data_IF_963303716348
#
_entry.id   IF_963303716348
#
_cell.length_a   1.000
_cell.length_b   1.000
_cell.length_c   1.000
_cell.angle_alpha   90.00
_cell.angle_beta   90.00
_cell.angle_gamma   90.00
#
_symmetry.space_group_name_H-M   'P 1'
#
loop_
_entity.id
_entity.type
_entity.pdbx_description
1 polymer ?
#
# COMPACT_ATOMS: atom_id res chain seq x y z
N UNK A 1 -17.28 -25.00 -23.24
CA UNK A 1 -17.34 -23.57 -22.88
C UNK A 1 -17.07 -22.96 -23.82
N UNK A 2 -18.09 -22.06 -24.20
CA UNK A 2 -17.50 -21.01 -25.13
C UNK A 2 -16.66 -20.06 -24.51
N UNK A 3 -15.74 -19.23 -25.40
CA UNK A 3 -14.62 -18.78 -25.44
C UNK A 3 -15.31 -17.42 -25.39
N UNK A 4 -15.13 -16.51 -25.02
CA UNK A 4 -15.68 -14.90 -25.10
C UNK A 4 -14.57 -14.30 -25.81
N UNK A 5 -14.39 -14.16 -27.08
CA UNK A 5 -13.32 -13.70 -27.51
C UNK A 5 -13.81 -12.39 -28.33
N UNK A 6 -12.65 -11.32 -28.25
CA UNK A 6 -12.49 -9.78 -28.20
C UNK A 6 -13.48 -9.25 -29.88
N UNK A 7 -13.37 -10.76 -30.65
CA UNK A 7 -14.14 -10.09 -31.98
C UNK A 7 -15.18 -10.59 -31.95
N UNK A 8 -16.27 -11.03 -30.87
CA UNK A 8 -17.61 -10.93 -30.64
C UNK A 8 -18.09 -9.74 -30.17
N UNK A 9 -18.62 -9.09 -31.21
CA UNK A 9 -19.21 -7.78 -31.08
C UNK A 9 -20.37 -7.60 -29.75
N UNK A 10 -20.85 -8.78 -28.86
CA UNK A 10 -21.16 -8.32 -27.57
C UNK A 10 -20.13 -8.79 -26.70
N UNK A 11 -18.91 -8.80 -26.61
CA UNK A 11 -17.80 -9.02 -25.74
C UNK A 11 -17.67 -8.12 -24.13
N UNK A 12 -17.60 -7.33 -24.01
CA UNK A 12 -18.04 -6.15 -22.80
C UNK A 12 -19.48 -6.79 -22.35
N UNK A 13 -20.32 -6.64 -22.85
CA UNK A 13 -22.17 -7.04 -22.78
C UNK A 13 -22.25 -8.56 -22.11
N UNK A 14 -21.37 -9.12 -22.99
CA UNK A 14 -21.73 -10.61 -22.43
C UNK A 14 -20.55 -11.36 -20.80
N UNK A 15 -19.73 -9.98 -20.89
CA UNK A 15 -18.69 -10.12 -19.38
C UNK A 15 -19.93 -9.91 -18.34
N UNK A 16 -20.41 -8.74 -18.48
CA UNK A 16 -21.16 -7.90 -18.22
C UNK A 16 -22.25 -8.60 -17.16
N UNK A 17 -23.41 -9.15 -18.32
CA UNK A 17 -24.50 -10.14 -17.59
C UNK A 17 -23.59 -11.36 -16.69
N UNK A 18 -22.57 -11.85 -17.30
CA UNK A 18 -21.93 -12.86 -16.09
C UNK A 18 -21.39 -11.96 -15.11
N UNK A 19 -20.61 -10.82 -15.02
CA UNK A 19 -20.48 -10.59 -13.65
C UNK A 19 -21.15 -9.98 -12.85
N UNK A 20 -21.90 -9.50 -12.99
CA UNK A 20 -23.96 -8.66 -12.53
C UNK A 20 -24.06 -9.28 -11.12
N UNK A 21 -24.42 -10.61 -11.69
CA UNK A 21 -24.89 -11.27 -10.60
C UNK A 21 -24.59 -11.88 -10.05
N UNK A 22 -22.61 -12.26 -10.32
CA UNK A 22 -22.27 -12.78 -9.00
C UNK A 22 -21.36 -11.39 -8.51
N UNK A 23 -21.03 -10.15 -8.33
CA UNK A 23 -20.94 -9.36 -7.74
C UNK A 23 -22.20 -8.43 -6.71
N UNK A 24 -23.80 -9.00 -6.92
CA UNK A 24 -24.40 -8.80 -6.46
C UNK A 24 -24.67 -10.25 -5.15
N UNK A 25 -24.35 -11.29 -5.53
CA UNK A 25 -24.18 -12.29 -4.79
C UNK A 25 -23.48 -12.11 -3.42
N UNK A 26 -22.06 -11.46 -4.22
CA UNK A 26 -20.64 -11.31 -3.06
C UNK A 26 -20.61 -10.51 -2.29
N UNK A 27 -21.57 -9.02 -2.68
CA UNK A 27 -22.33 -8.08 -1.76
C UNK A 27 -23.09 -8.29 -0.36
N UNK A 28 -23.82 -9.37 -1.20
CA UNK A 28 -24.78 -10.23 0.28
C UNK A 28 -24.32 -10.87 0.95
N UNK A 29 -23.07 -11.65 0.26
CA UNK A 29 -22.39 -12.72 1.28
C UNK A 29 -21.66 -11.87 2.19
N UNK A 30 -20.70 -10.66 2.14
CA UNK A 30 -20.27 -9.92 2.88
C UNK A 30 -20.41 -9.70 3.82
N UNK A 31 -19.65 -9.35 4.95
CA UNK A 31 -20.27 -8.89 6.83
C UNK A 31 -20.12 -7.18 6.11
N UNK A 32 -20.69 -6.40 7.37
CA UNK A 32 -20.64 -5.22 7.15
C UNK A 32 -19.50 -4.51 6.66
N UNK A 33 -18.63 -5.00 7.61
CA UNK A 33 -17.20 -4.34 7.74
C UNK A 33 -16.51 -5.11 6.52
N UNK A 34 -16.84 -5.75 5.78
CA UNK A 34 -15.92 -6.52 5.05
C UNK A 34 -15.89 -6.24 3.57
N UNK A 35 -14.27 -6.21 2.92
CA UNK A 35 -13.86 -5.82 1.75
C UNK A 35 -13.79 -6.70 0.69
N UNK A 36 -13.88 -6.61 -0.50
CA UNK A 36 -14.46 -7.71 -1.80
C UNK A 36 -12.51 -6.77 -2.51
N UNK A 37 -11.89 -8.07 -2.84
CA UNK A 37 -11.02 -7.65 -3.94
C UNK A 37 -10.69 -8.43 -5.31
N UNK A 38 -10.94 -7.49 -6.23
CA UNK A 38 -11.46 -7.90 -7.35
C UNK A 38 -10.00 -7.97 -8.47
N UNK A 39 -8.96 -9.07 -8.86
CA UNK A 39 -8.62 -8.81 -10.06
C UNK A 39 -8.88 -8.79 -11.45
N UNK A 40 -8.12 -7.66 -12.11
CA UNK A 40 -8.87 -7.80 -13.30
C UNK A 40 -7.72 -7.38 -14.33
N UNK A 41 -7.77 -7.47 -15.94
CA UNK A 41 -6.90 -6.61 -16.69
C UNK A 41 -7.25 -5.49 -17.00
N UNK A 42 -6.97 -4.83 -18.09
CA UNK A 42 -7.18 -3.97 -18.76
C UNK A 42 -8.19 -3.68 -19.74
N UNK A 43 -8.62 -4.86 -20.22
CA UNK A 43 -9.79 -5.16 -20.82
C UNK A 43 -11.60 -4.89 -20.25
N UNK A 44 -11.39 -5.42 -19.20
CA UNK A 44 -12.23 -5.38 -18.65
C UNK A 44 -12.43 -3.97 -16.84
N UNK A 45 -11.51 -3.78 -17.50
CA UNK A 45 -11.00 -2.88 -15.69
C UNK A 45 -12.31 -1.71 -15.75
N UNK A 46 -12.07 -1.02 -16.60
CA UNK A 46 -13.46 0.17 -16.58
C UNK A 46 -14.86 -0.04 -16.46
N UNK A 47 -15.17 -0.91 -16.84
CA UNK A 47 -16.60 -2.14 -16.70
C UNK A 47 -16.58 -2.56 -15.34
N UNK A 48 -15.28 -3.16 -14.81
CA UNK A 48 -15.71 -3.91 -13.50
C UNK A 48 -15.76 -2.55 -12.49
N UNK A 49 -15.01 -1.27 -12.76
CA UNK A 49 -15.60 -0.14 -11.61
C UNK A 49 -16.85 0.18 -11.98
N UNK A 50 -17.21 0.55 -12.79
CA UNK A 50 -18.80 1.18 -13.33
C UNK A 50 -19.64 0.27 -12.42
N UNK A 51 -19.64 -1.25 -12.78
CA UNK A 51 -20.49 -2.24 -12.11
C UNK A 51 -20.31 -2.28 -10.91
N UNK A 52 -19.04 -1.69 -10.60
CA UNK A 52 -18.56 -2.28 -8.94
C UNK A 52 -19.68 -0.51 -8.41
N UNK A 53 -19.48 0.24 -8.61
CA UNK A 53 -20.03 1.81 -8.39
C UNK A 53 -21.51 1.21 -7.95
N UNK A 54 -22.19 1.05 -9.13
CA UNK A 54 -23.60 0.07 -9.19
C UNK A 54 -23.82 0.08 -8.36
N UNK A 55 -22.93 -1.30 -7.34
CA UNK A 55 -24.00 -2.53 -6.70
C UNK A 55 -23.39 -2.12 -5.70
N UNK A 56 -22.31 -1.93 -5.05
CA UNK A 56 -21.32 -1.62 -3.78
C UNK A 56 -21.94 0.15 -3.44
N UNK A 57 -21.97 1.05 -4.15
CA UNK A 57 -22.04 2.80 -4.09
C UNK A 57 -20.77 2.93 -4.00
N UNK A 58 -20.89 3.81 -4.85
CA UNK A 58 -19.49 5.24 -5.62
C UNK A 58 -18.39 4.94 -3.75
N UNK A 59 -19.58 5.99 -2.95
CA UNK A 59 -19.19 6.17 -1.19
C UNK A 59 -18.02 5.06 -0.76
N UNK A 60 -18.23 3.73 -1.49
CA UNK A 60 -17.63 2.28 -0.84
C UNK A 60 -16.30 1.87 -1.37
N UNK A 61 -16.18 2.65 -2.77
CA UNK A 61 -15.07 2.26 -3.27
C UNK A 61 -13.63 2.79 -2.73
N UNK A 62 -13.00 1.78 -2.67
CA UNK A 62 -11.29 1.72 -1.92
C UNK A 62 -10.86 2.32 -3.46
N UNK A 63 -9.13 1.93 -3.11
CA UNK A 63 -8.21 2.34 -3.71
C UNK A 63 -8.40 1.16 -5.30
N UNK A 64 -7.82 1.42 -5.68
CA UNK A 64 -8.32 0.22 -7.61
C UNK A 64 -6.18 0.49 -7.12
N UNK A 65 -5.43 -0.83 -7.12
CA UNK A 65 -4.14 -1.29 -6.75
C UNK A 65 -3.70 -1.73 -7.88
N UNK A 66 -2.26 -1.25 -8.15
CA UNK A 66 -1.77 -2.09 -9.39
C UNK A 66 -0.83 -3.09 -8.86
N UNK A 67 -1.15 -4.11 -9.53
CA UNK A 67 -0.48 -5.43 -9.52
C UNK A 67 0.79 -5.92 -10.23
N UNK A 68 1.96 -5.12 -10.07
CA UNK A 68 3.26 -5.53 -11.10
C UNK A 68 3.33 -7.31 -11.18
N UNK A 69 2.05 -7.50 -11.99
CA UNK A 69 2.39 -9.20 -12.46
C UNK A 69 3.82 -9.40 -12.82
N UNK A 70 4.86 -8.60 -13.38
CA UNK A 70 5.77 -9.17 -14.28
C UNK A 70 7.14 -8.11 -13.97
N UNK A 71 8.51 -8.93 -14.14
CA UNK A 71 9.47 -7.63 -13.51
C UNK A 71 10.30 -7.57 -15.08
N UNK A 72 10.36 -8.53 -16.18
CA UNK A 72 10.67 -8.53 -17.30
C UNK A 72 9.65 -9.15 -18.45
N UNK A 73 10.19 -8.92 -19.57
CA UNK A 73 9.75 -9.07 -20.97
C UNK A 73 9.32 -8.20 -22.01
N UNK A 74 8.39 -8.15 -22.68
CA UNK A 74 7.44 -7.63 -23.66
C UNK A 74 8.43 -7.58 -25.16
N UNK A 75 9.34 -8.53 -25.34
CA UNK A 75 10.60 -7.81 -26.32
C UNK A 75 9.04 -8.33 -27.81
N UNK A 76 8.22 -8.97 -27.62
CA UNK A 76 7.02 -9.26 -28.58
C UNK A 76 6.04 -8.10 -29.03
N UNK A 77 6.14 -7.26 -27.76
CA UNK A 77 5.24 -6.23 -27.91
C UNK A 77 5.15 -5.21 -29.14
N UNK A 78 4.12 -4.18 -29.93
CA UNK A 78 4.52 -3.68 -30.95
C UNK A 78 4.47 -2.29 -30.23
N UNK A 79 3.91 -2.28 -29.17
CA UNK A 79 3.98 -0.80 -28.33
C UNK A 79 4.57 -0.82 -26.87
N UNK A 80 3.83 -0.39 -25.95
CA UNK A 80 3.88 -0.69 -24.46
C UNK A 80 4.05 -2.41 -23.98
N UNK A 81 5.13 -2.71 -23.43
CA UNK A 81 5.35 -3.86 -22.25
C UNK A 81 4.17 -3.85 -21.28
N UNK A 82 3.03 -4.95 -21.27
CA UNK A 82 2.34 -4.81 -20.13
C UNK A 82 2.94 -5.75 -19.08
N UNK A 83 2.86 -5.78 -17.63
CA UNK A 83 3.74 -5.57 -16.72
C UNK A 83 2.47 -5.52 -15.47
N UNK A 84 1.78 -5.18 -15.54
CA UNK A 84 0.51 -5.21 -14.12
C UNK A 84 -0.59 -5.85 -14.85
N UNK A 85 -1.64 -5.44 -13.75
CA UNK A 85 -3.09 -6.12 -13.21
C UNK A 85 -3.31 -4.73 -12.72
N UNK A 86 -5.22 -4.88 -12.56
CA UNK A 86 -5.46 -4.08 -11.52
C UNK A 86 -6.31 -5.07 -10.54
N UNK A 87 -6.50 -4.05 -9.11
CA UNK A 87 -7.19 -4.85 -8.33
C UNK A 87 -7.66 -4.21 -7.52
N UNK A 88 -9.61 -3.98 -8.10
CA UNK A 88 -10.62 -3.03 -7.53
C UNK A 88 -10.77 -4.03 -6.60
N UNK A 89 -10.80 -2.68 -5.63
CA UNK A 89 -11.56 -2.86 -4.36
C UNK A 89 -13.06 -2.13 -4.09
N UNK A 90 -13.74 -2.78 -2.88
CA UNK A 90 -15.33 -1.68 -2.78
C UNK A 90 -14.79 -2.57 -0.97
N UNK A 91 -15.38 -1.65 -0.06
CA UNK A 91 -15.95 -1.93 1.25
C UNK A 91 -17.35 -2.71 0.95
N UNK A 92 -18.09 -3.30 2.07
CA UNK A 92 -20.10 -3.12 1.94
C UNK A 92 -20.26 -1.72 2.68
N UNK A 93 -19.64 -1.43 3.36
CA UNK A 93 -20.11 0.10 4.31
C UNK A 93 -18.81 0.27 4.45
N UNK A 94 -18.38 1.60 4.09
CA UNK A 94 -17.03 2.45 4.58
C UNK A 94 -17.00 2.62 6.27
N UNK A 95 -18.44 3.43 6.41
CA UNK A 95 -18.20 3.64 7.72
C UNK A 95 -18.04 2.93 9.12
N UNK A 96 -17.87 1.89 8.70
CA UNK A 96 -17.92 0.53 9.33
C UNK A 96 -16.35 -0.05 8.91
N UNK A 97 -15.76 0.27 8.16
CA UNK A 97 -14.43 -0.17 7.91
C UNK A 97 -13.46 0.41 8.65
N UNK A 98 -12.77 -0.35 9.38
CA UNK A 98 -11.90 -0.37 10.14
C UNK A 98 -10.27 0.26 9.14
N UNK A 99 -9.38 0.65 10.21
CA UNK A 99 -8.32 0.83 9.79
C UNK A 99 -7.44 -0.41 8.63
N UNK A 100 -7.15 -0.20 7.28
CA UNK A 100 -6.59 -0.73 6.47
C UNK A 100 -5.30 -0.82 6.70
N UNK A 101 -4.60 -1.75 7.02
CA UNK A 101 -2.99 -1.50 7.61
C UNK A 101 -2.70 -2.85 7.03
N UNK A 102 -1.41 -2.93 6.59
CA UNK A 102 -0.20 -4.39 6.86
C UNK A 102 1.06 -4.20 7.56
N UNK A 103 1.42 -5.62 8.22
CA UNK A 103 2.62 -4.97 8.53
C UNK A 103 3.85 -4.77 8.26
N UNK A 104 4.60 -4.02 8.75
CA UNK A 104 6.06 -3.37 7.90
C UNK A 104 6.67 -4.34 7.53
N UNK A 105 7.41 -4.07 6.15
CA UNK A 105 8.24 -4.88 5.82
C UNK A 105 9.72 -5.14 6.32
N UNK A 106 10.02 -5.88 6.20
CA UNK A 106 11.36 -5.91 7.15
C UNK A 106 12.53 -4.70 6.49
N UNK A 107 12.54 -4.74 4.77
CA UNK A 107 13.48 -3.79 4.00
C UNK A 107 12.98 -2.11 4.77
N UNK A 108 11.52 -2.30 5.50
CA UNK A 108 11.10 -0.56 5.83
C UNK A 108 11.44 -0.82 7.61
N UNK A 109 11.82 -1.97 8.51
CA UNK A 109 12.80 -1.73 9.60
C UNK A 109 13.50 -1.46 10.06
N UNK A 110 14.66 -2.32 8.75
CA UNK A 110 15.96 -1.59 8.60
C UNK A 110 16.65 -0.17 8.80
N UNK A 111 15.55 0.72 8.58
CA UNK A 111 15.39 1.86 8.65
C UNK A 111 15.95 2.62 10.08
N UNK A 112 15.11 1.74 11.08
CA UNK A 112 15.08 2.02 12.63
C UNK A 112 16.55 1.04 13.31
N UNK A 113 17.22 2.26 13.37
CA UNK A 113 18.83 2.15 13.73
C UNK A 113 19.19 2.22 14.90
N UNK A 114 18.25 3.87 15.69
CA UNK A 114 18.51 4.18 17.02
C UNK A 114 17.81 3.02 18.33
N UNK A 115 18.52 3.76 19.68
CA UNK A 115 17.54 3.31 20.59
C UNK A 115 17.90 4.64 21.56
N UNK A 116 16.83 4.14 22.32
CA UNK A 116 16.60 5.08 23.63
C UNK A 116 15.81 4.71 24.77
N UNK A 117 15.68 5.45 25.78
CA UNK A 117 15.39 4.82 27.26
C UNK A 117 13.71 4.20 27.10
N UNK A 118 12.86 4.63 26.08
CA UNK A 118 11.77 4.31 25.66
C UNK A 118 11.66 2.99 24.51
N UNK A 119 12.72 2.18 24.42
CA UNK A 119 13.18 1.43 23.41
C UNK A 119 11.68 -0.13 23.72
N UNK A 120 11.41 -0.19 24.84
CA UNK A 120 10.48 -1.08 25.65
C UNK A 120 8.98 -0.79 24.84
N UNK A 121 8.83 0.61 24.68
CA UNK A 121 7.20 0.63 24.50
C UNK A 121 7.24 1.18 23.24
N UNK A 122 8.15 1.90 22.53
CA UNK A 122 7.95 2.79 21.44
C UNK A 122 8.75 1.82 20.00
N UNK A 123 10.26 0.87 20.69
CA UNK A 123 10.89 0.14 19.63
C UNK A 123 11.89 0.57 19.10
N UNK A 124 12.54 0.63 18.31
CA UNK A 124 14.13 1.17 17.77
C UNK A 124 13.33 2.71 16.96
N UNK A 125 14.08 3.78 16.27
CA UNK A 125 13.69 4.55 15.63
C UNK A 125 14.51 5.42 14.78
N UNK A 126 14.03 6.00 14.17
CA UNK A 126 14.94 6.61 12.72
C UNK A 126 14.37 8.47 12.86
N UNK A 127 15.69 8.67 12.77
CA UNK A 127 15.67 10.25 12.44
C UNK A 127 15.23 11.27 11.16
N UNK A 128 14.49 12.30 11.32
CA UNK A 128 14.55 13.04 10.24
C UNK A 128 15.24 14.11 10.41
N UNK A 129 15.52 15.39 9.87
CA UNK A 129 15.85 16.87 10.02
C UNK A 129 14.50 17.42 9.90
N UNK A 130 13.74 18.22 11.05
CA UNK A 130 13.01 19.45 11.64
C UNK A 130 13.05 20.22 10.96
N UNK A 131 14.15 20.75 9.92
CA UNK A 131 14.18 22.33 9.34
C UNK A 131 13.44 21.39 7.83
N UNK A 132 12.32 22.54 7.65
CA UNK A 132 11.57 22.52 6.31
C UNK A 132 12.08 22.93 4.92
N UNK A 133 12.43 22.12 4.02
CA UNK A 133 13.42 23.15 2.43
C UNK A 133 11.44 23.19 1.46
N UNK A 134 10.83 22.96 2.11
CA UNK A 134 9.10 23.35 1.55
C UNK A 134 9.26 24.11 1.11
N UNK A 135 8.02 25.01 0.46
CA UNK A 135 7.95 26.25 0.14
C UNK A 135 7.49 26.81 1.26
N UNK A 136 7.45 28.99 1.12
CA UNK A 136 7.42 29.36 2.56
C UNK A 136 6.21 29.36 3.38
N UNK A 137 6.30 29.03 4.46
CA UNK A 137 5.26 29.22 5.63
C UNK A 137 5.28 29.62 6.97
N UNK A 138 5.35 31.58 6.77
CA UNK A 138 5.50 32.29 7.67
C UNK A 138 4.97 31.78 8.97
N UNK A 139 3.74 30.78 9.45
CA UNK A 139 3.75 30.36 10.57
C UNK A 139 3.99 29.16 10.96
N UNK A 140 5.23 28.41 10.32
CA UNK A 140 6.50 27.40 10.29
C UNK A 140 7.89 28.21 11.19
N UNK A 141 8.04 29.16 10.90
CA UNK A 141 9.12 30.35 11.30
C UNK A 141 9.10 30.50 12.61
N UNK A 142 10.07 29.67 13.71
CA UNK A 142 10.41 30.42 15.21
C UNK A 142 11.61 30.23 15.44
N UNK A 143 12.22 30.56 16.63
CA UNK A 143 13.49 30.32 16.85
C UNK A 143 13.25 28.95 17.28
N UNK A 144 14.28 27.76 17.92
CA UNK A 144 14.26 27.24 18.55
C UNK A 144 15.74 27.08 19.21
N UNK A 145 15.75 26.89 20.94
CA UNK A 145 17.03 27.10 21.39
C UNK A 145 17.62 25.69 21.47
N UNK A 146 19.16 25.87 21.08
CA UNK A 146 19.82 24.57 21.14
C UNK A 146 20.48 24.44 22.65
N UNK A 147 20.65 23.06 22.94
CA UNK A 147 21.26 22.70 24.35
C UNK A 147 22.75 23.49 24.99
N UNK A 148 23.49 24.10 23.17
CA UNK A 148 24.41 25.20 24.18
C UNK A 148 23.95 26.45 24.59
N UNK A 149 22.51 26.93 24.65
CA UNK A 149 21.77 28.26 24.14
C UNK A 149 21.68 29.24 23.72
N UNK A 150 22.80 28.66 22.36
CA UNK A 150 22.06 29.40 20.77
C UNK A 150 20.79 29.37 20.69
N UNK A 151 20.32 30.30 19.49
CA UNK A 151 19.08 29.97 18.70
C UNK A 151 18.53 30.13 17.13
N UNK A 152 18.24 28.89 17.02
CA UNK A 152 17.78 28.71 15.41
C UNK A 152 16.82 29.18 14.96
N UNK A 153 16.50 30.24 14.10
CA UNK A 153 14.95 30.33 14.06
C UNK A 153 15.51 30.07 12.27
N UNK A 154 14.51 29.39 11.84
CA UNK A 154 14.15 28.94 10.40
C UNK A 154 13.09 28.54 10.26
N UNK A 155 12.45 27.98 9.27
CA UNK A 155 11.04 27.22 8.88
C UNK A 155 11.64 25.87 9.41
N UNK A 156 10.10 25.06 9.97
CA UNK A 156 10.10 24.15 10.76
C UNK A 156 8.95 22.88 9.67
N UNK A 157 9.22 21.94 9.86
CA UNK A 157 8.42 21.17 9.52
C UNK A 157 6.71 21.27 9.75
N UNK A 158 6.78 21.24 11.29
CA UNK A 158 5.40 21.41 12.53
C UNK A 158 5.73 22.41 12.90
N UNK A 159 4.37 23.17 13.84
CA UNK A 159 3.94 24.43 14.56
C UNK A 159 4.53 24.08 15.78
N UNK A 160 5.00 25.61 16.38
CA UNK A 160 5.60 25.40 17.74
C UNK A 160 5.04 25.03 19.16
N UNK A 161 3.38 24.34 18.77
CA UNK A 161 2.97 24.18 19.98
C UNK A 161 3.24 22.35 19.43
N UNK A 162 2.86 21.99 18.06
CA UNK A 162 3.32 20.63 18.15
C UNK A 162 4.64 20.03 18.63
N UNK A 163 5.82 21.23 18.13
CA UNK A 163 7.02 20.84 18.74
C UNK A 163 7.46 20.74 20.38
N UNK A 164 6.37 21.57 20.98
CA UNK A 164 6.90 21.71 22.29
C UNK A 164 6.32 20.77 22.83
N UNK A 165 5.08 19.99 22.65
CA UNK A 165 4.25 18.50 23.14
C UNK A 165 5.41 17.51 22.31
N UNK A 166 6.17 17.18 21.20
CA UNK A 166 7.02 16.77 20.70
C UNK A 166 8.58 16.43 21.86
N UNK A 167 9.03 17.43 22.39
CA UNK A 167 10.05 17.65 23.15
C UNK A 167 9.62 17.20 24.51
N UNK A 168 8.43 17.28 25.07
CA UNK A 168 7.83 16.92 26.05
C UNK A 168 7.51 15.92 25.75
N UNK A 169 7.31 14.61 24.74
CA UNK A 169 7.44 13.49 25.13
C UNK A 169 9.00 12.34 24.34
N UNK A 170 9.70 13.47 24.50
CA UNK A 170 11.45 13.10 24.06
C UNK A 170 11.64 12.58 22.73
N UNK A 171 10.52 13.12 21.76
CA UNK A 171 10.66 12.92 20.60
C UNK A 171 11.51 13.68 19.42
N UNK A 172 12.29 14.66 20.30
CA UNK A 172 13.30 15.51 19.43
C UNK A 172 14.41 15.30 19.94
N UNK A 173 15.23 14.93 18.87
CA UNK A 173 16.94 14.94 19.07
C UNK A 173 17.54 15.93 18.57
N UNK A 174 18.36 16.66 19.49
CA UNK A 174 19.44 17.49 19.19
C UNK A 174 20.90 17.22 18.95
N UNK A 175 21.33 16.79 17.39
CA UNK A 175 22.60 16.21 17.28
C UNK A 175 23.36 17.36 16.64
N UNK A 176 24.74 17.58 17.51
CA UNK A 176 26.11 18.29 17.11
C UNK A 176 26.44 17.87 15.76
N UNK A 177 26.92 18.93 15.04
CA UNK A 177 27.69 18.13 13.91
C UNK A 177 29.14 18.71 13.80
N UNK A 178 29.89 18.42 12.70
CA UNK A 178 31.39 18.26 13.24
C UNK A 178 31.92 19.96 12.88
N UNK A 179 31.03 20.58 12.66
CA UNK A 179 31.05 22.35 12.29
C UNK A 179 30.93 22.93 14.43
N UNK A 180 30.23 22.17 14.83
CA UNK A 180 30.18 22.87 16.72
C UNK A 180 28.40 23.33 16.44
N UNK A 181 27.62 23.35 14.97
CA UNK A 181 26.47 24.22 15.16
C UNK A 181 25.87 22.41 15.25
N UNK A 182 24.51 22.99 15.88
CA UNK A 182 23.20 21.57 16.30
C UNK A 182 22.33 21.90 14.78
N UNK A 183 21.68 20.81 14.64
CA UNK A 183 20.43 20.30 14.00
C UNK A 183 19.49 19.58 14.94
N UNK A 184 18.14 20.05 14.65
CA UNK A 184 17.19 18.83 15.08
C UNK A 184 16.58 18.62 14.25
N UNK A 185 15.97 17.24 14.87
CA UNK A 185 15.72 15.82 14.23
C UNK A 185 14.21 15.75 15.39
N UNK A 186 13.59 15.19 14.62
CA UNK A 186 12.14 14.45 15.12
C UNK A 186 12.66 13.15 15.05
N UNK A 187 12.65 12.41 15.98
CA UNK A 187 12.32 11.20 16.16
C UNK A 187 11.15 10.17 15.95
N UNK A 188 11.49 9.04 14.97
CA UNK A 188 10.23 8.33 14.40
C UNK A 188 10.25 6.65 15.05
N UNK A 189 9.30 6.37 15.75
CA UNK A 189 9.71 5.08 15.99
C UNK A 189 8.87 4.13 15.94
N UNK A 190 9.13 2.44 15.55
CA UNK A 190 9.08 1.53 15.09
C UNK A 190 7.67 1.14 15.70
N UNK A 191 7.41 1.63 16.88
CA UNK A 191 5.75 0.82 17.25
C UNK A 191 4.80 2.15 17.02
N UNK A 192 4.91 3.27 16.33
CA UNK A 192 4.01 4.69 16.26
C UNK A 192 3.18 3.87 15.05
N UNK A 193 2.02 4.26 15.48
CA UNK A 193 0.33 3.66 14.44
C UNK A 193 0.29 2.07 14.98
N UNK A 194 1.12 1.75 16.21
CA UNK A 194 0.96 -0.14 16.49
C UNK A 194 1.83 -0.79 15.50
N UNK A 195 3.11 -0.28 14.94
CA UNK A 195 4.07 -1.09 14.09
C UNK A 195 3.13 -1.19 12.74
N UNK A 196 2.20 -0.97 12.17
CA UNK A 196 1.87 -1.19 11.14
C UNK A 196 1.75 -0.07 10.19
N UNK A 197 1.43 0.04 8.97
CA UNK A 197 1.55 0.90 7.68
C UNK A 197 0.44 0.48 7.29
N UNK A 198 -0.11 1.70 6.06
CA UNK A 198 -1.09 1.56 4.93
C UNK A 198 -0.66 0.98 3.96
N UNK A 199 -1.26 0.55 3.28
CA UNK A 199 -0.64 -0.56 2.24
C UNK A 199 -0.48 0.22 1.04
N UNK A 200 0.34 0.09 0.37
CA UNK A 200 0.49 0.79 -0.81
C UNK A 200 -0.22 0.49 -1.89
N UNK A 201 -0.43 1.71 -2.52
CA UNK A 201 -1.21 1.24 -4.18
C UNK A 201 -0.66 0.14 -5.11
N UNK A 202 0.70 0.28 -4.95
CA UNK A 202 1.29 -0.74 -5.60
C UNK A 202 1.85 -1.94 -5.41
N UNK A 203 1.88 -3.30 -5.46
CA UNK A 203 1.75 -4.39 -4.93
C UNK A 203 2.97 -5.22 -5.93
N UNK A 204 4.03 -5.01 -5.71
CA UNK A 204 5.24 -5.56 -6.62
C UNK A 204 6.19 -6.77 -5.89
N UNK A 205 5.89 -7.61 -4.89
CA UNK A 205 6.79 -7.82 -3.90
C UNK A 205 6.45 -9.58 -4.13
N UNK A 206 5.82 -9.93 -5.67
CA UNK A 206 5.61 -11.24 -5.96
C UNK A 206 4.12 -10.92 -7.20
N UNK A 207 4.85 -12.28 -8.09
CA UNK A 207 4.28 -12.30 -9.47
C UNK A 207 3.93 -13.05 -10.23
N UNK A 208 3.12 -13.32 -11.30
CA UNK A 208 2.65 -13.86 -12.14
C UNK A 208 3.81 -15.09 -11.80
N UNK A 209 4.94 -15.61 -12.04
CA UNK A 209 6.32 -16.23 -12.06
C UNK A 209 5.76 -17.40 -11.12
N UNK A 210 5.61 -16.85 -9.63
CA UNK A 210 5.97 -16.90 -8.38
C UNK A 210 4.72 -17.54 -8.25
N UNK A 211 3.28 -17.66 -8.99
CA UNK A 211 2.24 -18.80 -9.28
C UNK A 211 2.43 -20.03 -9.90
N UNK A 212 2.81 -19.60 -11.30
CA UNK A 212 3.40 -20.46 -11.88
C UNK A 212 4.27 -21.71 -11.09
N UNK A 213 5.39 -20.96 -10.60
CA UNK A 213 6.09 -21.69 -9.96
C UNK A 213 5.64 -22.90 -7.90
N UNK A 214 4.55 -21.84 -7.63
CA UNK A 214 3.80 -22.82 -6.87
C UNK A 214 3.32 -24.17 -7.37
N UNK A 215 2.29 -23.81 -8.63
CA UNK A 215 1.59 -24.89 -9.34
C UNK A 215 2.51 -26.09 -9.78
N UNK A 216 3.62 -25.52 -10.50
CA UNK A 216 4.80 -27.09 -10.64
C UNK A 216 4.98 -27.69 -10.19
N UNK A 217 5.23 -26.93 -8.53
CA UNK A 217 5.24 -27.70 -7.13
C UNK A 217 4.27 -28.92 -7.21
N UNK A 218 3.25 -28.28 -7.22
CA UNK A 218 1.83 -28.59 -6.87
C UNK A 218 1.80 -30.00 -7.83
N UNK A 219 1.98 -30.02 -8.87
CA UNK A 219 1.67 -30.85 -9.83
C UNK A 219 2.42 -31.61 -10.57
N UNK A 220 3.70 -31.60 -9.41
CA UNK A 220 5.00 -32.34 -10.19
C UNK A 220 5.59 -31.92 -11.60
N UNK A 221 5.09 -30.77 -12.43
CA UNK A 221 5.09 -30.67 -13.30
C UNK A 221 6.31 -29.42 -13.72
N UNK A 222 7.85 -29.62 -14.65
CA UNK A 222 8.82 -29.34 -14.72
C UNK A 222 8.45 -27.93 -15.80
N UNK A 223 7.80 -28.28 -16.96
CA UNK A 223 7.07 -27.53 -18.01
C UNK A 223 5.73 -26.47 -17.82
N UNK A 224 6.28 -24.80 -18.30
CA UNK A 224 4.75 -23.92 -17.84
C UNK A 224 3.64 -24.46 -19.02
N UNK A 225 3.92 -24.82 -20.02
CA UNK A 225 3.12 -25.23 -20.85
C UNK A 225 1.94 -26.04 -20.89
N UNK A 226 2.66 -27.04 -19.69
CA UNK A 226 1.86 -28.15 -19.43
C UNK A 226 0.96 -27.97 -18.01
N UNK A 227 1.14 -26.74 -17.32
CA UNK A 227 0.15 -26.42 -16.38
C UNK A 227 -1.34 -26.56 -16.73
N UNK A 228 -2.30 -26.84 -16.01
CA UNK A 228 -3.72 -26.96 -15.75
C UNK A 228 -4.30 -25.83 -16.27
N UNK A 229 -3.49 -24.48 -15.79
CA UNK A 229 -4.35 -23.19 -15.74
C UNK A 229 -2.85 -22.32 -15.62
N UNK A 230 -2.96 -21.57 -16.98
CA UNK A 230 -2.44 -20.62 -17.60
C UNK A 230 -1.91 -19.37 -16.77
N UNK A 231 -2.94 -18.92 -16.10
CA UNK A 231 -2.79 -17.53 -15.68
C UNK A 231 -3.33 -17.58 -14.04
N UNK A 232 -2.45 -18.46 -13.20
CA UNK A 232 -2.83 -18.79 -11.63
C UNK A 232 -2.52 -17.29 -11.02
N UNK A 233 -3.19 -17.35 -10.07
CA UNK A 233 -2.90 -15.87 -8.75
C UNK A 233 -2.08 -16.47 -8.04
N UNK A 234 -0.43 -16.00 -7.46
CA UNK A 234 0.24 -16.65 -6.35
C UNK A 234 -0.32 -16.37 -5.03
N UNK A 235 -0.31 -17.38 -4.41
CA UNK A 235 -1.00 -17.35 -2.97
C UNK A 235 -0.34 -16.50 -1.99
N UNK A 236 0.53 -16.14 -2.17
CA UNK A 236 1.22 -14.89 -1.36
C UNK A 236 0.17 -13.92 -1.45
N UNK A 237 -0.01 -13.45 -2.62
CA UNK A 237 -0.86 -12.27 -2.60
C UNK A 237 -2.26 -12.15 -2.30
N UNK A 238 -2.64 -13.60 -2.39
CA UNK A 238 -4.15 -13.76 -1.94
C UNK A 238 -4.09 -13.53 -0.15
N UNK A 239 -2.82 -14.78 0.58
CA UNK A 239 -2.59 -14.36 1.80
C UNK A 239 -2.30 -13.00 2.36
N UNK A 240 -1.84 -12.17 1.59
CA UNK A 240 -1.25 -10.78 1.71
C UNK A 240 -2.92 -10.11 2.34
N UNK A 241 -3.76 -9.95 1.32
CA UNK A 241 -4.95 -9.53 1.46
C UNK A 241 -5.74 -10.09 2.52
N UNK A 242 -5.83 -11.20 2.57
CA UNK A 242 -6.99 -12.04 3.90
C UNK A 242 -5.53 -11.28 5.44
N UNK A 243 -4.47 -11.36 5.37
CA UNK A 243 -4.18 -10.87 6.64
C UNK A 243 -4.30 -9.43 7.38
N UNK A 244 -4.73 -8.51 5.77
CA UNK A 244 -4.75 -7.31 5.95
C UNK A 244 -6.16 -6.82 6.78
N UNK A 245 -7.15 -8.08 6.63
CA UNK A 245 -8.06 -7.95 7.50
C UNK A 245 -8.96 -8.81 8.17
N UNK A 246 -7.85 -10.12 8.15
CA UNK A 246 -8.51 -10.90 9.69
C UNK A 246 -7.75 -10.84 10.91
N UNK A 247 -6.90 -9.63 11.25
CA UNK A 247 -6.48 -9.32 12.27
C UNK A 247 -6.59 -8.03 12.83
#
# INVERSE_FOLDING_TARGET
KTTNTETNGRYHSDWLNMMYPRLKLARNLMREDGIIFMSIDENEMVNLKKIGDYIFGEENSLQTLIWKKKYTGGKHSKTFADFHEYIVSYSKNINLLGDVLMDRPEDEKAKFEYEDEYINERGKFYIRPLKSNLDPRPTLVYPIVMPDGTSIETQWIVAKETFNTMVEEGRILFKEKKDGNYQVYKKYYENDGGGKIKIPSIIDFVSNNDAKEELKKIFEINQTRDLPFQTPKPTKLIKFFVKCFTS
#
